data_IF_578699876872
#
_entry.id   IF_578699876872
#
_cell.length_a   1.000
_cell.length_b   1.000
_cell.length_c   1.000
_cell.angle_alpha   90.00
_cell.angle_beta   90.00
_cell.angle_gamma   90.00
#
_symmetry.space_group_name_H-M   'P 1'
#
loop_
_entity.id
_entity.type
_entity.pdbx_description
1 polymer ?
#
# COMPACT_ATOMS: atom_id res chain seq x y z
N UNK A 1 -24.74 -8.25 -11.97
CA UNK A 1 -23.71 -8.23 -12.23
C UNK A 1 -23.76 -6.50 -11.53
N UNK A 2 -22.89 -6.66 -10.82
CA UNK A 2 -22.59 -4.81 -10.20
C UNK A 2 -22.09 -4.21 -10.99
N UNK A 3 -22.03 -3.51 -11.91
CA UNK A 3 -21.47 -2.15 -12.44
C UNK A 3 -20.48 -1.69 -11.62
N UNK A 4 -19.53 -2.09 -11.99
CA UNK A 4 -17.54 -1.65 -11.19
C UNK A 4 -17.94 0.24 -10.94
N UNK A 5 -18.23 0.37 -9.94
CA UNK A 5 -18.44 1.91 -10.18
C UNK A 5 -17.28 2.79 -10.59
N UNK A 6 -15.84 2.06 -10.47
CA UNK A 6 -14.88 2.70 -10.80
C UNK A 6 -14.68 2.10 -12.68
N UNK A 7 -15.18 1.60 -13.56
CA UNK A 7 -15.36 1.56 -15.36
C UNK A 7 -15.16 2.84 -15.80
N UNK A 8 -14.31 3.20 -16.71
CA UNK A 8 -13.84 4.37 -17.00
C UNK A 8 -14.11 4.30 -18.71
N UNK A 9 -14.77 4.95 -19.62
CA UNK A 9 -14.58 4.86 -20.61
C UNK A 9 -13.62 5.94 -20.95
N UNK A 10 -12.65 5.37 -22.17
CA UNK A 10 -11.37 6.30 -22.36
C UNK A 10 -11.24 6.33 -24.23
N UNK A 11 -12.42 5.52 -24.85
CA UNK A 11 -12.60 5.81 -26.41
C UNK A 11 -12.48 7.66 -26.73
N UNK A 12 -12.22 8.66 -25.50
CA UNK A 12 -12.32 9.76 -26.68
C UNK A 12 -10.83 9.88 -26.10
N UNK A 13 -9.67 9.71 -25.28
CA UNK A 13 -8.67 9.89 -24.75
C UNK A 13 -7.81 9.24 -25.95
N UNK A 14 -8.47 8.07 -26.05
CA UNK A 14 -7.61 7.32 -27.13
C UNK A 14 -7.65 7.89 -28.40
N UNK A 15 -8.29 8.70 -29.03
CA UNK A 15 -8.55 9.24 -29.90
C UNK A 15 -7.44 10.72 -30.11
N UNK A 16 -7.11 11.15 -29.23
CA UNK A 16 -6.29 12.57 -29.42
C UNK A 16 -5.32 12.50 -28.34
N UNK A 17 -4.06 11.76 -28.41
CA UNK A 17 -3.00 12.29 -28.11
C UNK A 17 -2.91 13.18 -27.39
N UNK A 18 -2.44 13.81 -26.28
CA UNK A 18 -2.23 14.81 -25.36
C UNK A 18 -3.91 15.42 -24.54
N UNK A 19 -5.00 14.54 -24.93
CA UNK A 19 -6.00 14.90 -24.18
C UNK A 19 -5.62 13.91 -22.99
N UNK A 20 -6.77 15.32 -22.08
CA UNK A 20 -6.38 14.85 -20.40
C UNK A 20 -8.36 14.71 -19.98
N UNK A 21 -8.71 13.69 -19.21
CA UNK A 21 -9.83 13.59 -18.25
C UNK A 21 -9.34 13.60 -16.77
N UNK A 22 -10.18 14.72 -15.69
CA UNK A 22 -9.92 13.55 -14.50
C UNK A 22 -10.89 13.06 -14.37
N UNK A 23 -11.46 11.90 -12.96
CA UNK A 23 -11.79 11.39 -12.61
C UNK A 23 -12.03 11.34 -11.22
N UNK A 24 -13.08 12.08 -10.57
CA UNK A 24 -13.26 12.20 -8.88
C UNK A 24 -14.66 11.30 -8.96
N UNK A 25 -14.11 10.37 -7.44
CA UNK A 25 -15.28 9.71 -7.32
C UNK A 25 -14.80 9.53 -5.79
N UNK A 26 -16.44 9.21 -5.32
CA UNK A 26 -16.47 8.77 -3.43
C UNK A 26 -17.00 7.27 -3.88
N UNK A 27 -16.50 6.44 -3.74
CA UNK A 27 -16.75 4.95 -3.57
C UNK A 27 -17.07 4.49 -2.22
N UNK A 28 -18.27 3.20 -1.31
CA UNK A 28 -18.13 2.58 0.14
C UNK A 28 -16.75 2.12 -0.61
N UNK A 29 -16.15 1.35 0.65
CA UNK A 29 -14.99 0.17 0.75
C UNK A 29 -15.42 -0.96 0.31
N UNK A 30 -17.04 -1.31 0.45
CA UNK A 30 -17.35 -2.61 0.30
C UNK A 30 -17.08 -2.94 -1.09
N UNK A 31 -17.10 -1.76 -1.61
CA UNK A 31 -16.64 -2.07 -3.54
C UNK A 31 -15.47 -2.58 -3.84
N UNK A 32 -14.54 -2.49 -3.06
CA UNK A 32 -13.16 -2.67 -2.97
C UNK A 32 -12.76 -3.82 -2.47
N UNK A 33 -13.47 -5.00 -1.63
CA UNK A 33 -13.06 -5.83 -0.87
C UNK A 33 -11.69 -6.11 -0.38
N UNK A 34 -11.54 -4.95 0.25
CA UNK A 34 -10.04 -4.82 1.03
C UNK A 34 -9.62 -6.02 2.05
N UNK A 35 -10.53 -6.59 2.35
CA UNK A 35 -10.36 -7.94 3.46
C UNK A 35 -9.29 -7.71 4.48
N UNK A 36 -9.59 -5.86 4.86
CA UNK A 36 -8.13 -5.87 5.71
C UNK A 36 -9.38 -5.09 6.82
N UNK A 37 -9.29 -5.55 7.66
CA UNK A 37 -10.35 -5.27 9.21
C UNK A 37 -9.98 -3.57 9.96
N UNK A 38 -8.96 -3.34 9.42
CA UNK A 38 -8.49 -1.29 9.49
C UNK A 38 -9.57 -0.56 9.25
N UNK A 39 -10.27 -0.88 8.08
CA UNK A 39 -10.50 0.12 6.95
C UNK A 39 -12.30 -0.53 7.24
N UNK A 40 -13.26 0.32 7.77
CA UNK A 40 -14.40 -0.06 7.85
C UNK A 40 -15.37 -0.17 6.62
N UNK A 41 -15.98 -1.35 6.17
CA UNK A 41 -16.78 -1.57 5.28
C UNK A 41 -17.50 -0.65 4.42
N UNK A 42 -17.84 0.55 5.50
CA UNK A 42 -19.02 1.40 4.87
C UNK A 42 -18.11 2.80 5.71
N UNK A 43 -17.15 2.74 5.24
CA UNK A 43 -16.11 4.11 5.04
C UNK A 43 -16.19 4.56 3.23
N UNK A 44 -16.09 6.10 3.58
CA UNK A 44 -16.00 6.47 1.92
C UNK A 44 -14.44 6.11 1.89
N UNK A 45 -14.23 6.02 0.70
CA UNK A 45 -13.15 5.98 -0.31
C UNK A 45 -13.25 7.23 -1.47
N UNK A 46 -12.45 8.31 -1.23
CA UNK A 46 -12.12 9.58 -1.74
C UNK A 46 -11.29 9.03 -3.25
N UNK A 47 -11.71 9.00 -4.63
CA UNK A 47 -10.67 9.02 -5.36
C UNK A 47 -10.68 9.83 -6.17
N UNK A 48 -8.99 10.34 -6.77
CA UNK A 48 -9.18 11.25 -7.87
C UNK A 48 -7.83 10.67 -8.65
N UNK A 49 -8.21 10.71 -10.07
CA UNK A 49 -7.37 10.29 -11.02
C UNK A 49 -7.05 11.37 -12.13
N UNK A 50 -5.90 11.34 -12.79
CA UNK A 50 -5.86 12.30 -13.50
C UNK A 50 -5.98 11.15 -14.89
N UNK A 51 -5.89 11.18 -16.06
CA UNK A 51 -5.70 10.08 -17.27
C UNK A 51 -5.33 11.11 -18.24
N UNK A 52 -4.41 10.77 -18.58
CA UNK A 52 -3.64 11.62 -19.97
C UNK A 52 -3.35 10.78 -21.33
N UNK A 53 -3.70 10.80 -22.59
CA UNK A 53 -3.46 10.35 -23.57
C UNK A 53 -2.18 10.54 -23.96
N UNK A 54 -1.46 9.26 -24.13
CA UNK A 54 0.05 9.23 -25.28
C UNK A 54 -0.01 8.71 -26.11
N UNK A 55 1.11 8.46 -26.97
CA UNK A 55 1.20 7.96 -28.45
C UNK A 55 1.39 6.10 -27.68
N UNK A 56 1.74 5.96 -27.31
CA UNK A 56 1.87 4.06 -26.29
C UNK A 56 0.73 3.86 -25.69
N UNK A 57 -0.45 4.97 -25.34
CA UNK A 57 -1.69 4.73 -24.50
C UNK A 57 -2.57 5.55 -23.70
N UNK A 58 -2.32 5.22 -22.40
CA UNK A 58 -2.71 6.24 -21.45
C UNK A 58 -2.13 6.06 -20.00
N UNK A 59 -1.80 7.05 -19.39
CA UNK A 59 -0.95 7.29 -18.24
C UNK A 59 -2.23 7.92 -17.08
N UNK A 60 -2.33 7.03 -16.33
CA UNK A 60 -3.28 7.18 -14.82
C UNK A 60 -2.47 7.44 -13.89
N UNK A 61 -2.55 8.76 -13.45
CA UNK A 61 -2.05 9.85 -11.85
C UNK A 61 -2.63 10.19 -11.38
N UNK A 62 -2.14 9.75 -9.55
CA UNK A 62 -3.40 10.39 -9.04
C UNK A 62 -3.41 9.43 -7.38
N UNK A 63 -4.83 9.38 -6.66
CA UNK A 63 -4.93 8.86 -5.20
C UNK A 63 -5.77 8.11 -5.09
N UNK A 64 -5.83 7.81 -4.02
CA UNK A 64 -7.05 7.10 -3.42
C UNK A 64 -6.69 7.64 -1.62
N UNK A 65 -7.77 7.97 -0.74
CA UNK A 65 -8.06 7.88 0.15
C UNK A 65 -9.29 7.60 1.10
N UNK A 66 -8.98 7.07 2.46
CA UNK A 66 -9.82 6.13 3.04
C UNK A 66 -9.06 6.22 4.45
N UNK A 67 -10.17 6.09 5.23
CA UNK A 67 -9.93 6.78 6.70
C UNK A 67 -9.41 4.84 7.42
N UNK A 68 -8.61 4.89 8.13
CA UNK A 68 -8.45 3.53 8.71
C UNK A 68 -8.45 3.85 10.59
N UNK A 69 -8.62 2.41 11.42
CA UNK A 69 -8.17 2.75 12.33
C UNK A 69 -7.40 1.32 12.69
N UNK A 70 -6.65 1.49 14.09
CA UNK A 70 -6.07 -0.02 14.59
C UNK A 70 -5.80 0.67 16.11
N UNK A 71 -4.74 0.17 16.30
CA UNK A 71 -4.15 -0.61 17.78
C UNK A 71 -2.74 0.05 17.54
N UNK A 72 -2.28 0.65 18.37
CA UNK A 72 -0.50 0.77 18.71
C UNK A 72 0.04 -0.24 18.47
N UNK A 73 1.12 -1.02 18.37
CA UNK A 73 1.86 -1.95 18.11
C UNK A 73 3.10 -2.35 19.62
N UNK A 74 3.10 -0.74 19.81
CA UNK A 74 3.58 -1.02 21.10
C UNK A 74 2.43 -0.62 22.96
N UNK A 75 2.15 0.03 22.56
CA UNK A 75 1.16 0.15 23.75
C UNK A 75 -0.11 -0.19 23.46
N UNK A 76 -0.60 -0.48 22.85
CA UNK A 76 -2.24 -0.88 22.66
C UNK A 76 -3.44 0.16 22.48
N UNK A 77 -2.74 1.04 22.54
CA UNK A 77 -4.30 2.30 22.35
C UNK A 77 -4.33 2.60 21.07
N UNK A 78 -5.77 2.87 21.26
CA UNK A 78 -6.43 3.32 19.64
C UNK A 78 -5.40 3.80 18.63
N UNK A 79 -5.44 3.80 17.31
CA UNK A 79 -4.95 5.04 16.17
C UNK A 79 -5.53 4.60 15.21
N UNK A 80 -6.08 5.76 14.86
CA UNK A 80 -6.89 6.03 13.34
C UNK A 80 -6.00 7.51 12.37
N UNK A 81 -5.84 6.88 11.53
CA UNK A 81 -5.73 7.82 9.92
C UNK A 81 -6.03 7.79 8.75
N UNK A 82 -5.85 8.43 7.78
CA UNK A 82 -6.24 8.31 6.48
C UNK A 82 -4.63 7.50 5.84
N UNK A 83 -4.93 6.48 5.13
CA UNK A 83 -4.30 5.82 4.02
C UNK A 83 -4.76 6.50 2.88
N UNK A 84 -3.34 7.15 2.34
CA UNK A 84 -3.25 7.93 0.93
C UNK A 84 -2.52 7.11 -0.31
N UNK A 85 -2.98 6.69 -1.01
CA UNK A 85 -2.93 5.69 -1.68
C UNK A 85 -2.51 6.09 -2.93
N UNK A 86 -1.06 6.48 -3.68
CA UNK A 86 -0.71 6.97 -4.80
C UNK A 86 -1.20 5.84 -6.01
N UNK A 87 -1.35 6.59 -7.20
CA UNK A 87 -1.71 5.67 -8.43
C UNK A 87 -0.62 6.24 -9.38
N UNK A 88 -0.18 5.37 -9.86
CA UNK A 88 0.83 5.92 -10.98
C UNK A 88 0.99 4.71 -11.91
N UNK A 89 0.19 4.33 -13.07
CA UNK A 89 0.27 3.44 -13.74
C UNK A 89 0.25 3.80 -15.13
N UNK A 90 0.53 2.85 -16.31
CA UNK A 90 0.60 3.09 -17.69
C UNK A 90 -0.50 1.91 -18.48
N UNK A 91 -1.44 2.36 -19.10
CA UNK A 91 -2.06 1.17 -19.92
C UNK A 91 -2.12 1.33 -21.02
N UNK A 92 -1.77 0.04 -22.02
CA UNK A 92 -1.20 -0.03 -23.17
C UNK A 92 -2.28 -0.55 -24.26
N UNK A 93 -2.44 0.02 -25.36
CA UNK A 93 -3.35 -0.33 -26.40
C UNK A 93 -2.71 -1.62 -26.82
N UNK A 94 -4.16 -2.68 -26.87
CA UNK A 94 -3.98 -3.68 -27.75
C UNK A 94 -2.68 -4.31 -27.67
N UNK A 95 -2.19 -4.78 -26.44
CA UNK A 95 -1.25 -6.31 -26.70
C UNK A 95 -2.50 -7.03 -25.43
N UNK A 96 -2.60 -8.24 -26.04
CA UNK A 96 -3.19 -9.30 -25.45
C UNK A 96 -2.13 -9.43 -24.00
N UNK A 97 -2.63 -9.91 -22.72
CA UNK A 97 -1.72 -10.28 -21.53
C UNK A 97 -1.09 -12.15 -22.10
N UNK A 98 0.03 -11.44 -22.16
CA UNK A 98 1.54 -12.64 -22.86
C UNK A 98 1.19 -13.64 -21.64
N UNK A 99 1.03 -14.64 -20.99
CA UNK A 99 0.87 -15.35 -20.48
C UNK A 99 2.48 -15.65 -19.96
N UNK A 100 2.65 -15.08 -18.65
CA UNK A 100 4.30 -15.55 -18.08
C UNK A 100 4.58 -16.43 -18.46
N UNK A 101 5.30 -17.33 -19.42
CA UNK A 101 5.94 -18.67 -19.05
C UNK A 101 7.15 -18.09 -18.29
N UNK A 102 7.16 -18.69 -16.86
CA UNK A 102 8.20 -19.13 -16.20
C UNK A 102 9.77 -19.53 -16.89
N UNK A 103 10.40 -18.75 -17.46
CA UNK A 103 11.47 -18.79 -18.37
C UNK A 103 12.55 -17.76 -18.43
N UNK A 104 13.50 -17.89 -16.89
CA UNK A 104 14.69 -17.59 -16.75
C UNK A 104 15.19 -16.11 -17.54
N UNK A 105 15.81 -15.42 -16.68
CA UNK A 105 17.45 -14.56 -17.08
C UNK A 105 16.92 -13.12 -17.52
N UNK A 106 17.17 -12.12 -16.66
CA UNK A 106 17.68 -10.88 -16.97
C UNK A 106 17.63 -10.19 -18.40
N UNK A 107 16.74 -8.92 -18.40
CA UNK A 107 16.82 -8.40 -19.08
C UNK A 107 15.75 -7.42 -19.44
N UNK A 108 16.17 -5.77 -19.09
CA UNK A 108 15.29 -4.19 -19.09
C UNK A 108 14.25 -4.52 -18.49
N UNK A 109 14.00 -3.45 -17.45
CA UNK A 109 13.12 -2.74 -17.27
C UNK A 109 12.09 -2.69 -17.74
N UNK A 110 10.86 -3.42 -18.36
CA UNK A 110 9.39 -3.90 -19.24
C UNK A 110 8.99 -3.13 -18.18
N UNK A 111 8.44 -1.62 -18.24
CA UNK A 111 7.15 -0.81 -17.79
C UNK A 111 6.09 -2.18 -18.31
N UNK A 112 6.04 -3.12 -16.74
CA UNK A 112 4.80 -3.79 -16.52
C UNK A 112 3.28 -2.32 -17.13
N UNK A 113 2.60 -2.96 -17.88
CA UNK A 113 1.80 -2.15 -18.23
C UNK A 113 0.24 -2.79 -18.39
N UNK A 114 -0.40 -2.25 -17.90
CA UNK A 114 -1.73 -2.75 -17.90
C UNK A 114 -2.54 -2.56 -19.24
N UNK A 115 -3.67 -3.80 -19.82
CA UNK A 115 -4.03 -3.90 -20.88
C UNK A 115 -5.35 -3.22 -21.06
N UNK A 116 -5.39 -2.25 -21.91
CA UNK A 116 -6.92 -1.58 -22.15
C UNK A 116 -8.04 -2.62 -22.75
N UNK A 117 -9.19 -2.88 -22.17
CA UNK A 117 -9.72 -3.98 -22.24
C UNK A 117 -11.28 -3.46 -23.12
N UNK A 118 -11.33 -3.58 -24.21
CA UNK A 118 -12.08 -2.28 -25.35
C UNK A 118 -11.69 -1.09 -25.36
N UNK A 119 -12.76 -0.21 -24.76
CA UNK A 119 -12.86 0.93 -24.92
C UNK A 119 -12.84 1.49 -23.20
N UNK A 120 -12.23 0.98 -22.53
CA UNK A 120 -12.84 1.09 -20.88
C UNK A 120 -11.64 0.32 -19.93
N UNK A 121 -11.10 0.97 -19.12
CA UNK A 121 -10.28 0.86 -17.66
C UNK A 121 -11.13 0.80 -16.43
N UNK A 122 -11.05 0.04 -15.83
CA UNK A 122 -11.28 -0.85 -14.13
C UNK A 122 -10.43 -0.69 -13.43
N UNK A 123 -10.69 0.73 -12.45
CA UNK A 123 -9.67 1.37 -11.70
C UNK A 123 -9.60 0.32 -10.06
N UNK A 124 -10.50 -0.44 -10.16
CA UNK A 124 -11.63 -1.11 -8.68
C UNK A 124 -9.86 -1.67 -7.95
N UNK A 125 -9.27 -2.55 -9.09
CA UNK A 125 -7.76 -3.52 -8.72
C UNK A 125 -6.99 -2.28 -8.41
N UNK A 126 -6.28 -1.23 -8.82
CA UNK A 126 -5.51 -0.35 -8.55
C UNK A 126 -5.73 0.41 -7.19
N UNK A 127 -6.81 0.98 -6.79
CA UNK A 127 -7.63 2.00 -6.03
C UNK A 127 -7.19 0.96 -4.94
N UNK A 128 -7.79 -0.66 -4.76
CA UNK A 128 -7.72 -1.47 -3.50
C UNK A 128 -6.33 -2.19 -3.28
N UNK A 129 -5.25 -2.03 -4.66
CA UNK A 129 -3.79 -2.35 -4.10
C UNK A 129 -3.45 -0.75 -3.28
N UNK A 130 -3.69 0.21 -3.89
CA UNK A 130 -2.59 1.46 -3.83
C UNK A 130 -3.19 1.64 -2.33
N UNK A 131 -4.32 1.77 -1.68
CA UNK A 131 -4.62 2.10 -0.44
C UNK A 131 -3.99 0.86 0.48
N UNK A 132 -4.32 -0.30 -0.11
CA UNK A 132 -3.50 -2.04 1.12
C UNK A 132 -2.14 -1.28 1.50
N UNK A 133 -1.41 -0.82 0.42
CA UNK A 133 -0.11 -0.32 0.42
C UNK A 133 -0.11 0.75 1.09
N UNK A 134 -1.07 1.48 1.39
CA UNK A 134 -0.98 2.84 1.87
C UNK A 134 -1.19 2.44 3.91
N UNK A 135 -2.16 1.61 3.60
CA UNK A 135 -2.32 1.42 5.26
C UNK A 135 -1.26 0.87 6.42
N UNK A 136 -0.57 1.59 6.93
CA UNK A 136 0.42 0.98 8.26
C UNK A 136 0.37 0.06 8.65
N UNK A 137 1.12 -0.83 8.26
CA UNK A 137 2.00 -2.17 8.65
C UNK A 137 1.35 -2.53 10.64
N UNK A 138 2.45 -1.41 11.20
CA UNK A 138 2.64 -1.28 12.61
C UNK A 138 2.35 -0.04 12.88
N UNK A 139 1.22 0.46 12.97
CA UNK A 139 1.11 2.61 13.22
C UNK A 139 1.48 1.84 14.77
N UNK A 140 1.81 3.48 15.01
CA UNK A 140 1.49 3.91 16.43
C UNK A 140 1.35 5.01 16.70
N UNK A 141 0.79 4.96 18.10
CA UNK A 141 0.62 6.86 18.33
C UNK A 141 1.41 7.77 18.42
N UNK A 142 2.52 6.98 18.33
CA UNK A 142 4.00 8.44 18.48
C UNK A 142 4.96 7.95 18.03
N UNK A 143 6.01 7.89 17.06
CA UNK A 143 7.27 7.56 17.07
C UNK A 143 8.35 7.16 18.22
N UNK A 144 7.98 7.43 19.16
CA UNK A 144 8.66 7.75 20.21
C UNK A 144 8.05 6.68 21.06
N UNK A 145 6.86 5.78 21.00
CA UNK A 145 5.86 5.28 21.91
C UNK A 145 6.78 4.35 22.69
N UNK A 146 7.25 4.49 24.18
CA UNK A 146 7.32 3.94 24.96
C UNK A 146 6.96 2.22 24.91
N UNK A 147 5.74 2.10 24.68
CA UNK A 147 5.12 0.73 24.85
C UNK A 147 4.71 0.49 26.26
N UNK A 148 4.54 -1.22 26.46
CA UNK A 148 3.97 -1.54 27.41
C UNK A 148 5.15 -2.29 27.60
N UNK A 149 5.56 -2.65 29.00
CA UNK A 149 6.45 -3.47 30.14
C UNK A 149 6.22 -4.77 29.49
N UNK A 150 7.16 -5.70 29.03
CA UNK A 150 6.89 -7.00 28.73
C UNK A 150 6.86 -7.78 29.61
N UNK A 151 6.76 -7.46 31.29
CA UNK A 151 6.92 -8.46 32.21
C UNK A 151 5.42 -8.48 32.80
N UNK A 152 5.24 -6.96 33.11
CA UNK A 152 4.22 -6.91 34.29
C UNK A 152 2.96 -5.79 33.16
N UNK A 153 2.65 -5.98 31.99
CA UNK A 153 1.78 -5.00 31.39
C UNK A 153 1.93 -3.17 31.32
N UNK A 154 2.43 -3.00 32.72
CA UNK A 154 2.45 -1.79 32.85
C UNK A 154 2.71 -0.27 31.59
N UNK A 155 1.74 0.40 31.28
CA UNK A 155 2.12 1.67 30.45
C UNK A 155 3.20 2.38 30.59
N UNK A 156 4.70 2.07 30.34
CA UNK A 156 5.83 2.78 30.25
C UNK A 156 5.47 4.29 29.83
N UNK A 157 4.37 4.79 29.33
CA UNK A 157 3.97 6.33 29.27
C UNK A 157 3.83 7.14 30.36
N UNK A 158 3.21 6.02 31.17
CA UNK A 158 2.45 6.64 32.43
C UNK A 158 2.52 5.90 33.50
N UNK A 159 3.37 4.86 33.58
CA UNK A 159 4.24 4.28 34.92
C UNK A 159 5.37 3.75 34.86
N UNK A 160 6.00 3.90 35.66
CA UNK A 160 7.50 3.56 35.92
C UNK A 160 7.58 2.32 36.76
N UNK A 161 8.06 0.96 36.17
CA UNK A 161 8.12 -0.09 37.08
C UNK A 161 9.18 -0.86 37.13
N UNK A 162 9.77 -1.48 38.06
CA UNK A 162 11.09 -1.77 38.18
C UNK A 162 11.29 -3.12 37.64
N UNK A 163 10.67 -3.70 36.82
CA UNK A 163 10.67 -5.18 35.96
C UNK A 163 12.42 -4.78 35.57
N UNK A 164 12.88 -5.86 36.02
CA UNK A 164 14.24 -6.02 34.54
C UNK A 164 13.94 -6.71 33.28
N UNK A 165 13.81 -6.38 32.22
CA UNK A 165 13.66 -7.24 31.02
C UNK A 165 15.55 -7.45 30.82
N UNK A 166 15.13 -9.04 30.69
CA UNK A 166 16.57 -9.67 29.94
C UNK A 166 16.34 -9.58 28.71
N UNK A 167 17.12 -8.99 27.62
CA UNK A 167 17.10 -8.37 26.47
C UNK A 167 17.47 -9.30 25.48
N UNK A 168 18.16 -10.49 26.19
CA UNK A 168 19.12 -11.40 25.49
C UNK A 168 18.39 -12.92 25.70
N UNK A 169 18.12 -13.42 24.39
CA UNK A 169 17.44 -14.34 24.10
C UNK A 169 19.23 -15.18 24.17
N UNK A 170 18.67 -16.75 24.87
CA UNK A 170 20.10 -17.38 25.18
C UNK A 170 20.10 -18.11 23.90
N UNK A 171 19.57 -18.21 23.11
CA UNK A 171 19.45 -19.11 21.70
C UNK A 171 20.43 -18.01 20.62
N UNK A 172 20.54 -17.03 20.74
CA UNK A 172 21.38 -15.99 19.91
C UNK A 172 22.86 -15.91 20.64
N UNK A 173 23.13 -16.64 21.76
CA UNK A 173 24.49 -16.58 22.37
C UNK A 173 25.18 -16.56 21.05
N UNK A 174 25.23 -17.60 19.97
CA UNK A 174 26.04 -17.97 19.03
C UNK A 174 26.61 -16.86 18.08
N UNK A 175 25.58 -15.60 18.41
CA UNK A 175 26.43 -14.61 17.10
C UNK A 175 27.36 -13.58 18.24
N UNK A 176 27.45 -13.78 19.30
CA UNK A 176 28.32 -12.75 19.66
C UNK A 176 29.64 -12.89 19.40
N UNK A 177 30.03 -14.35 19.18
CA UNK A 177 31.46 -14.65 18.77
C UNK A 177 32.02 -14.05 17.39
N UNK A 178 30.62 -13.93 16.67
CA UNK A 178 30.71 -13.32 15.25
C UNK A 178 31.03 -11.46 15.43
N UNK A 179 29.87 -11.22 16.58
CA UNK A 179 30.37 -9.95 16.39
C UNK A 179 31.61 -9.08 17.22
N UNK A 180 32.27 -9.76 17.51
CA UNK A 180 33.73 -9.62 17.78
C UNK A 180 34.35 -9.62 16.59
N UNK A 181 34.15 -9.94 15.81
CA UNK A 181 34.96 -10.50 14.26
C UNK A 181 34.47 -9.20 13.50
N UNK A 182 33.32 -8.51 13.29
CA UNK A 182 32.53 -7.52 12.50
C UNK A 182 33.63 -6.25 12.85
N UNK A 183 33.14 -6.36 14.63
CA UNK A 183 34.57 -5.08 14.93
C UNK A 183 35.83 -5.27 14.88
N UNK A 184 36.65 -6.12 14.31
CA UNK A 184 38.10 -6.38 13.96
C UNK A 184 38.23 -6.04 12.87
N UNK A 185 37.08 -5.84 11.79
CA UNK A 185 36.96 -5.73 10.18
C UNK A 185 36.98 -4.51 9.95
N UNK A 186 36.71 -2.95 10.79
CA UNK A 186 37.04 -1.42 9.99
C UNK A 186 37.40 -0.81 10.70
N UNK A 187 39.26 -1.40 10.60
CA UNK A 187 40.14 -0.46 10.57
C UNK A 187 40.35 -0.51 9.62
#
# INVERSE_FOLDING_TARGET
>A
LMASALVVNVLDLLRRPGAKKSVTVVAKADVFDFADSRINVGADVEIDIELESSVSGLVASGGAQVAWASMCRRCLRPVEGVADGEIDEVFARGMPARPVAASSEHTSLETETEPIVGDQIDFTLLVREAVLLAVPDAPLCRTDCPGLCPQCGADRASTTCSCVVETRDPRWAALDALRGQLDDTVE
#
